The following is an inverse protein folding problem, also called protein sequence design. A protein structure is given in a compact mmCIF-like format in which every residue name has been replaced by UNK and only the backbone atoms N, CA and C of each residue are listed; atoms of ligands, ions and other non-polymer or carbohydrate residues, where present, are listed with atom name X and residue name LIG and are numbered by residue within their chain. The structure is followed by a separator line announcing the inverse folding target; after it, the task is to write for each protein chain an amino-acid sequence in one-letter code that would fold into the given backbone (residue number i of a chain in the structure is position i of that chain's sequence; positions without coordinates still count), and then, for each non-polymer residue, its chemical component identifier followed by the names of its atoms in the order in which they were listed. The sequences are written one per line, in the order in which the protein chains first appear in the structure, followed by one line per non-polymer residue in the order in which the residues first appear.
data_IF_884582537533
#
_entry.id   IF_884582537533
#
_cell.length_a   1.000
_cell.length_b   1.000
_cell.length_c   1.000
_cell.angle_alpha   90.00
_cell.angle_beta   90.00
_cell.angle_gamma   90.00
#
_symmetry.space_group_name_H-M   'P 1'
#
loop_
_entity.id
_entity.type
_entity.pdbx_description
1 polymer ?
#
# COMPACT_ATOMS: atom_id res chain seq x y z
N UNK A 1 1.95 14.86 -11.03
CA UNK A 1 1.98 14.84 -13.00
C UNK A 1 0.42 14.41 -13.11
N UNK A 2 -0.75 13.44 -12.29
CA UNK A 2 -2.07 13.34 -12.62
C UNK A 2 -2.80 14.82 -12.74
N UNK A 3 -2.71 15.32 -12.27
CA UNK A 3 -3.46 17.18 -12.07
C UNK A 3 -3.28 18.09 -13.43
N UNK A 4 -1.90 17.72 -14.05
CA UNK A 4 -1.60 18.68 -14.63
C UNK A 4 -1.93 17.46 -15.89
N UNK A 5 -2.32 16.81 -16.06
CA UNK A 5 -3.08 15.52 -17.46
C UNK A 5 -4.95 16.25 -16.91
N UNK A 6 -5.46 16.15 -15.89
CA UNK A 6 -6.71 15.99 -15.80
C UNK A 6 -7.10 18.00 -16.33
N UNK A 7 -6.20 18.48 -16.16
CA UNK A 7 -6.41 20.13 -16.35
C UNK A 7 -5.95 19.60 -18.10
N UNK A 8 -4.94 19.19 -18.47
CA UNK A 8 -5.31 19.06 -20.22
C UNK A 8 -6.62 18.59 -20.65
N UNK A 9 -7.07 17.32 -20.21
CA UNK A 9 -8.04 16.89 -20.27
C UNK A 9 -9.29 17.40 -20.77
N UNK A 10 -9.38 18.68 -19.59
CA UNK A 10 -10.92 19.25 -19.32
C UNK A 10 -10.58 20.29 -20.59
N UNK A 11 -9.63 20.98 -21.06
CA UNK A 11 -9.19 21.64 -21.91
C UNK A 11 -9.89 21.07 -23.05
N UNK A 12 -9.53 20.10 -23.65
CA UNK A 12 -9.73 19.65 -24.93
C UNK A 12 -11.29 19.15 -24.81
N UNK A 13 -12.23 18.74 -24.00
CA UNK A 13 -13.34 18.79 -23.74
C UNK A 13 -14.08 19.73 -24.85
N UNK A 14 -13.78 21.08 -24.52
CA UNK A 14 -14.53 22.18 -25.67
C UNK A 14 -14.67 21.84 -26.54
N UNK A 15 -13.76 21.03 -27.49
CA UNK A 15 -13.88 20.47 -28.99
C UNK A 15 -14.78 19.33 -28.82
N UNK A 16 -15.89 19.03 -30.21
CA UNK A 16 -16.85 18.12 -29.72
C UNK A 16 -15.83 16.88 -30.67
N UNK A 17 -15.28 16.80 -31.18
CA UNK A 17 -14.44 15.91 -31.81
C UNK A 17 -13.31 15.12 -31.05
N UNK A 18 -13.20 15.39 -29.86
CA UNK A 18 -12.98 14.78 -28.46
C UNK A 18 -13.25 14.89 -27.29
N UNK A 19 -14.55 14.78 -26.95
CA UNK A 19 -15.12 14.98 -26.39
C UNK A 19 -15.44 13.57 -25.43
N UNK A 20 -15.46 12.09 -26.41
CA UNK A 20 -15.41 11.06 -26.37
C UNK A 20 -14.13 10.51 -25.56
N UNK A 21 -12.51 11.34 -25.88
CA UNK A 21 -11.81 10.81 -25.69
C UNK A 21 -11.23 11.33 -24.10
N UNK A 22 -11.90 12.90 -23.92
CA UNK A 22 -11.65 13.33 -22.99
C UNK A 22 -12.42 13.01 -21.95
N UNK A 23 -13.89 12.66 -21.81
CA UNK A 23 -14.23 11.90 -21.05
C UNK A 23 -13.89 10.52 -20.48
N UNK A 24 -13.33 10.13 -21.13
CA UNK A 24 -12.56 8.64 -20.81
C UNK A 24 -10.81 9.04 -20.36
N UNK A 25 -10.34 9.74 -20.53
CA UNK A 25 -8.98 10.39 -19.86
C UNK A 25 -9.30 10.62 -18.63
N UNK A 26 -10.61 11.67 -18.54
CA UNK A 26 -10.61 12.37 -17.24
C UNK A 26 -10.66 10.88 -16.18
N UNK A 27 -11.80 10.17 -16.70
CA UNK A 27 -12.27 9.07 -15.79
C UNK A 27 -11.42 8.15 -15.51
N UNK A 28 -10.41 7.95 -16.49
CA UNK A 28 -9.75 6.81 -15.93
C UNK A 28 -8.19 7.24 -15.89
N UNK A 29 -8.12 8.16 -15.57
CA UNK A 29 -6.81 8.77 -14.71
C UNK A 29 -7.24 9.08 -13.51
N UNK A 30 -8.62 9.50 -13.47
CA UNK A 30 -8.82 9.76 -12.00
C UNK A 30 -8.96 8.66 -10.83
N UNK A 31 -9.57 7.62 -11.65
CA UNK A 31 -9.48 5.95 -11.15
C UNK A 31 -8.89 5.02 -11.32
N UNK A 32 -7.66 5.50 -12.53
CA UNK A 32 -6.15 5.12 -11.98
C UNK A 32 -5.42 5.60 -10.95
N UNK A 33 -6.06 7.26 -10.34
CA UNK A 33 -4.88 7.81 -9.13
C UNK A 33 -5.64 7.11 -8.21
N UNK A 34 -7.13 7.10 -7.90
CA UNK A 34 -7.47 6.51 -6.84
C UNK A 34 -7.21 5.00 -6.75
N UNK A 35 -7.57 3.86 -7.43
CA UNK A 35 -7.12 2.73 -7.85
C UNK A 35 -5.63 2.17 -7.11
N UNK A 36 -4.70 2.96 -7.65
CA UNK A 36 -3.54 2.76 -7.17
C UNK A 36 -3.31 3.58 -5.86
N UNK A 37 -3.78 4.43 -5.28
CA UNK A 37 -3.61 5.00 -4.19
C UNK A 37 -4.30 3.61 -3.10
N UNK A 38 -5.46 2.74 -3.69
CA UNK A 38 -6.28 2.10 -2.80
C UNK A 38 -5.60 0.59 -2.93
N UNK A 39 -5.05 0.73 -3.93
CA UNK A 39 -4.19 -1.06 -4.47
C UNK A 39 -3.18 -1.60 -3.98
N UNK A 40 -2.16 -0.74 -3.83
CA UNK A 40 -1.04 -0.88 -3.19
C UNK A 40 -1.10 -0.94 -2.15
N UNK A 41 -1.50 -0.25 -0.73
CA UNK A 41 -2.09 -1.04 0.51
C UNK A 41 -2.44 -1.64 0.66
N UNK A 42 -4.03 -2.09 -0.40
CA UNK A 42 -4.95 -3.54 -0.04
C UNK A 42 -4.00 -4.55 0.20
N UNK A 43 -3.13 -4.24 -1.40
CA UNK A 43 -2.11 -5.32 -1.86
C UNK A 43 -0.47 -5.76 -0.57
N UNK A 44 -0.13 -4.30 -0.28
CA UNK A 44 0.68 -4.48 1.16
C UNK A 44 -0.09 -5.40 2.47
N UNK A 45 -1.29 -4.86 2.45
CA UNK A 45 -1.62 -5.72 3.96
C UNK A 45 -1.57 -7.58 3.90
N UNK A 46 -2.37 -7.79 2.58
CA UNK A 46 -2.72 -9.05 2.30
C UNK A 46 -0.85 -9.82 2.33
N UNK A 47 0.08 -9.30 1.89
CA UNK A 47 1.40 -9.84 1.42
C UNK A 47 2.12 -9.75 3.28
N UNK A 48 1.78 -8.78 3.61
CA UNK A 48 2.12 -8.32 5.45
C UNK A 48 1.93 -9.39 6.31
N UNK A 49 0.66 -9.58 6.10
CA UNK A 49 -0.34 -10.00 6.93
C UNK A 49 -0.19 -12.18 6.92
N UNK A 50 0.41 -11.94 5.30
CA UNK A 50 1.05 -13.35 5.54
C UNK A 50 2.15 -13.96 6.15
N UNK A 51 3.31 -12.77 7.01
CA UNK A 51 4.51 -12.86 7.07
C UNK A 51 4.20 -13.06 8.72
N UNK A 52 3.31 -12.58 9.58
CA UNK A 52 3.36 -12.08 10.88
C UNK A 52 3.23 -13.03 11.69
N UNK A 53 3.15 -14.15 11.00
CA UNK A 53 2.72 -15.71 11.63
C UNK A 53 3.90 -16.38 12.49
N UNK A 54 5.18 -16.27 11.31
CA UNK A 54 6.49 -16.98 11.58
C UNK A 54 7.05 -16.34 13.32
N UNK A 55 6.86 -14.87 13.66
CA UNK A 55 7.81 -14.47 14.69
C UNK A 55 7.21 -14.51 16.06
N UNK A 56 5.92 -14.80 16.16
CA UNK A 56 5.60 -15.67 17.13
C UNK A 56 6.36 -17.24 17.53
N UNK A 57 7.23 -17.92 17.12
CA UNK A 57 8.48 -18.88 17.41
C UNK A 57 9.57 -18.25 17.52
N UNK A 58 9.37 -17.12 18.28
CA UNK A 58 10.63 -16.69 19.40
C UNK A 58 10.92 -18.08 20.23
N UNK A 59 12.02 -18.58 19.56
CA UNK A 59 13.08 -19.56 20.23
C UNK A 59 12.97 -19.55 22.14
N UNK A 60 12.42 -20.94 22.56
CA UNK A 60 12.44 -20.55 23.81
C UNK A 60 13.94 -19.88 24.70
N UNK A 61 13.87 -18.83 25.44
CA UNK A 61 15.23 -18.72 25.80
C UNK A 61 16.16 -19.44 26.13
N UNK A 62 17.33 -19.17 25.67
CA UNK A 62 18.16 -20.96 26.27
C UNK A 62 18.54 -20.43 27.92
N UNK A 63 18.65 -19.25 28.52
CA UNK A 63 18.94 -18.58 29.43
C UNK A 63 18.19 -19.29 30.67
N UNK A 64 18.36 -20.75 30.88
CA UNK A 64 17.78 -21.16 32.03
C UNK A 64 18.18 -20.29 33.35
N UNK A 65 17.88 -21.33 34.44
CA UNK A 65 18.27 -20.76 35.47
C UNK A 65 19.27 -20.54 36.11
N UNK A 66 20.20 -19.89 35.98
CA UNK A 66 21.95 -20.22 35.90
C UNK A 66 21.90 -19.05 37.54
N UNK A 67 21.32 -18.30 37.76
CA UNK A 67 21.23 -17.18 39.11
C UNK A 67 20.94 -18.06 40.07
N UNK A 68 20.44 -19.29 40.40
CA UNK A 68 19.71 -19.99 41.36
C UNK A 68 20.93 -20.32 42.22
N UNK A 69 22.11 -19.83 42.07
CA UNK A 69 23.17 -20.77 42.78
C UNK A 69 24.53 -20.10 43.66
N UNK A 70 24.09 -18.57 43.75
CA UNK A 70 25.17 -17.46 44.76
C UNK A 70 24.87 -17.34 46.37
N UNK A 71 23.67 -17.52 46.94
CA UNK A 71 23.20 -17.20 48.14
C UNK A 71 23.06 -17.61 49.16
N UNK A 72 24.34 -19.20 49.03
CA UNK A 72 24.70 -19.93 50.94
C UNK A 72 25.80 -20.06 50.59
N UNK A 73 26.88 -18.93 51.34
CA UNK A 73 28.02 -19.26 52.05
C UNK A 73 27.72 -18.44 53.18
#
# INVERSE_FOLDING_TARGET
TAIAAMIGAAVILADPIFQGLAISLLFGLASSTALTVLVIPAIYIVLRGGRSSIEAASPPDPHGPEHAGLAST
#
